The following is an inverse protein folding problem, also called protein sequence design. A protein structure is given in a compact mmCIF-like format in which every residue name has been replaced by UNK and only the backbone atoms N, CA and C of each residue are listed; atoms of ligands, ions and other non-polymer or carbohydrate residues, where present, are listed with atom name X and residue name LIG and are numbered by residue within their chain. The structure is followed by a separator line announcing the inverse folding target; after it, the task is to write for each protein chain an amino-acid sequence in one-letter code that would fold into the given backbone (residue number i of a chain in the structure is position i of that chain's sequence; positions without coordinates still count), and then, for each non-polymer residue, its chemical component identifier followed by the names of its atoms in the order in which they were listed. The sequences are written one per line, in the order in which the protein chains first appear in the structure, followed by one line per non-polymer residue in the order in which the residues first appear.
data_IF_280933919346
#
_entry.id   IF_280933919346
#
_cell.length_a   1.000
_cell.length_b   1.000
_cell.length_c   1.000
_cell.angle_alpha   90.00
_cell.angle_beta   90.00
_cell.angle_gamma   90.00
#
_symmetry.space_group_name_H-M   'P 1'
#
loop_
_entity.id
_entity.type
_entity.pdbx_description
1 polymer ?
#
# COMPACT_ATOMS: atom_id res chain seq x y z
N UNK A 1 7.83 -3.00 -3.07
CA UNK A 1 7.18 -3.53 -1.77
C UNK A 1 5.82 -3.92 -2.20
N UNK A 2 6.09 -5.38 -1.47
CA UNK A 2 4.77 -6.35 -1.64
C UNK A 2 4.03 -6.32 -1.21
N UNK A 3 2.26 -6.75 -1.84
CA UNK A 3 1.03 -6.50 -0.94
C UNK A 3 1.62 -7.14 0.73
N UNK A 4 1.94 -8.01 1.23
CA UNK A 4 2.25 -8.51 2.44
C UNK A 4 3.63 -7.93 3.00
N UNK A 5 4.62 -7.14 2.31
CA UNK A 5 5.39 -5.97 2.93
C UNK A 5 4.55 -4.80 3.50
N UNK A 6 3.46 -4.11 2.92
CA UNK A 6 2.18 -3.22 3.14
C UNK A 6 1.69 -3.91 4.58
N UNK A 7 0.80 -4.96 4.44
CA UNK A 7 0.40 -5.27 5.44
C UNK A 7 1.40 -5.31 6.75
N UNK A 8 2.55 -5.99 6.70
CA UNK A 8 3.55 -6.15 7.95
C UNK A 8 3.41 -4.76 8.58
N UNK A 9 3.52 -3.88 7.38
CA UNK A 9 3.88 -2.31 8.14
C UNK A 9 2.57 -1.74 8.64
N UNK A 10 1.54 -2.35 8.21
CA UNK A 10 0.63 -1.86 8.45
C UNK A 10 -0.02 -2.18 10.01
N UNK A 11 0.31 -3.92 10.29
CA UNK A 11 0.47 -4.49 11.71
C UNK A 11 1.15 -3.65 12.64
N UNK A 12 2.36 -3.75 12.42
CA UNK A 12 3.70 -2.70 13.04
C UNK A 12 3.09 -1.95 13.57
N UNK A 13 2.57 -0.75 13.04
CA UNK A 13 1.90 0.69 13.26
C UNK A 13 0.14 0.09 14.45
N UNK A 14 -0.24 -0.77 14.34
CA UNK A 14 -1.00 -1.13 15.00
C UNK A 14 -0.36 -1.36 16.25
N UNK A 15 0.34 -2.46 16.49
CA UNK A 15 1.32 -2.47 17.33
C UNK A 15 1.72 -2.01 18.75
N UNK A 16 2.47 -0.80 17.42
CA UNK A 16 2.94 0.54 18.18
C UNK A 16 1.99 1.15 18.59
N UNK A 17 0.64 1.28 18.09
CA UNK A 17 -0.25 2.51 18.50
C UNK A 17 -0.42 1.64 20.13
N UNK A 18 -0.41 0.40 20.19
CA UNK A 18 -1.27 -0.11 21.32
C UNK A 18 -0.12 -0.05 22.15
N UNK A 19 0.94 0.33 21.96
CA UNK A 19 2.22 0.58 23.05
C UNK A 19 2.14 2.04 23.52
N UNK A 20 1.46 2.77 22.61
CA UNK A 20 1.70 4.31 22.46
C UNK A 20 1.17 4.87 23.64
N UNK A 21 1.89 5.88 24.65
CA UNK A 21 1.33 6.35 25.80
C UNK A 21 0.71 7.72 25.71
N UNK A 22 1.11 8.19 24.36
CA UNK A 22 0.67 9.94 23.91
C UNK A 22 -0.64 9.16 23.08
N UNK A 23 -1.79 9.99 23.15
CA UNK A 23 -3.01 9.67 22.13
C UNK A 23 -2.21 10.21 21.10
N UNK A 24 -1.78 11.22 20.94
CA UNK A 24 -1.05 11.98 19.47
C UNK A 24 -0.60 10.72 18.58
N UNK A 25 0.18 10.55 19.32
CA UNK A 25 1.40 9.27 18.89
C UNK A 25 0.55 7.91 18.48
N UNK A 26 -0.25 7.57 19.23
CA UNK A 26 -1.11 6.43 18.86
C UNK A 26 -2.29 6.89 17.68
N UNK A 27 -2.48 7.54 17.34
CA UNK A 27 -3.29 8.31 16.39
C UNK A 27 -2.21 8.40 14.88
N UNK A 28 -1.65 9.23 15.05
CA UNK A 28 -0.49 9.12 13.95
C UNK A 28 -0.30 7.86 13.33
N UNK A 29 0.24 6.96 14.68
CA UNK A 29 0.55 5.66 14.27
C UNK A 29 -0.71 4.57 13.37
N UNK A 30 -1.78 4.84 14.19
CA UNK A 30 -3.11 4.15 13.43
C UNK A 30 -3.58 5.07 11.81
N UNK A 31 -3.28 6.18 11.42
CA UNK A 31 -3.35 6.41 10.19
C UNK A 31 -1.98 6.05 9.67
N UNK A 32 -1.37 6.06 10.00
CA UNK A 32 -0.29 5.39 8.94
C UNK A 32 -0.02 4.19 8.95
N UNK A 33 -1.27 3.12 9.70
CA UNK A 33 -1.64 1.91 9.80
C UNK A 33 -2.30 1.84 8.61
N UNK A 34 -3.66 2.95 8.57
CA UNK A 34 -4.40 2.81 7.75
C UNK A 34 -4.08 3.09 6.29
N UNK A 35 -2.77 4.49 5.94
CA UNK A 35 -2.16 4.48 4.54
C UNK A 35 -1.37 3.20 4.13
N UNK A 36 -0.62 2.62 4.96
CA UNK A 36 -0.30 1.18 4.57
C UNK A 36 -1.38 0.29 3.95
N UNK A 37 -2.66 0.04 4.91
CA UNK A 37 -3.37 -0.85 3.71
C UNK A 37 -4.31 -0.31 2.95
N UNK A 38 -4.16 1.04 2.39
CA UNK A 38 -4.50 1.24 1.12
C UNK A 38 -3.53 0.97 -0.16
N UNK A 39 -2.18 1.04 0.44
CA UNK A 39 -1.36 0.59 -0.86
C UNK A 39 -1.25 -0.45 -0.55
N UNK A 40 -1.15 -1.41 0.24
CA UNK A 40 -1.37 -2.87 0.26
C UNK A 40 -2.75 -3.33 -1.00
N UNK A 41 -3.92 -2.79 -0.60
CA UNK A 41 -5.07 -2.86 -1.22
C UNK A 41 -4.73 -2.80 -2.95
N UNK A 42 -4.06 -1.37 -2.90
CA UNK A 42 -3.54 -1.29 -4.53
C UNK A 42 -2.50 -1.84 -5.16
N UNK A 43 -1.75 -2.54 -4.41
CA UNK A 43 -0.56 -3.62 -4.85
C UNK A 43 -0.96 -4.97 -4.96
N UNK A 44 -2.59 -4.78 -4.09
CA UNK A 44 -3.00 -6.22 -4.25
C UNK A 44 -2.96 -7.14 -5.77
N UNK A 45 -2.68 -8.34 -5.97
CA UNK A 45 -2.53 -8.70 -7.47
C UNK A 45 -4.27 -8.90 -8.02
N UNK A 46 -4.62 -8.17 -9.02
CA UNK A 46 -6.07 -8.23 -9.28
C UNK A 46 -5.88 -9.92 -10.12
N UNK A 47 -6.55 -10.39 -9.40
CA UNK A 47 -6.89 -12.07 -9.80
C UNK A 47 -7.79 -11.88 -11.08
N UNK A 48 -7.98 -11.11 -11.96
CA UNK A 48 -8.56 -11.11 -12.89
C UNK A 48 -8.33 -9.80 -13.96
N UNK A 49 -7.57 -9.02 -13.85
CA UNK A 49 -6.98 -8.17 -14.91
C UNK A 49 -6.42 -8.58 -16.01
N UNK A 50 -7.29 -8.83 -16.79
CA UNK A 50 -6.71 -9.61 -17.96
C UNK A 50 -5.05 -8.66 -18.85
N UNK A 51 -4.21 -9.26 -19.32
CA UNK A 51 -3.38 -8.84 -20.26
C UNK A 51 -4.06 -7.35 -20.89
N UNK A 52 -4.05 -5.95 -20.63
CA UNK A 52 -3.99 -5.18 -21.81
C UNK A 52 -2.26 -4.52 -21.58
N UNK A 53 -1.48 -5.59 -22.97
CA UNK A 53 -0.59 -4.45 -23.29
C UNK A 53 -1.02 -3.22 -24.16
N UNK A 54 -0.43 -2.40 -23.27
CA UNK A 54 -0.20 -0.92 -24.66
C UNK A 54 0.75 -1.12 -24.81
N UNK A 55 0.59 -2.01 -26.52
CA UNK A 55 0.83 -1.20 -27.60
C UNK A 55 0.73 0.09 -27.69
N UNK A 56 1.45 1.01 -27.17
CA UNK A 56 1.39 2.25 -27.75
C UNK A 56 2.25 2.83 -28.86
N UNK A 57 1.95 2.26 -29.90
CA UNK A 57 2.25 2.67 -31.71
C UNK A 57 3.28 4.03 -31.24
N UNK A 58 4.43 4.29 -31.12
CA UNK A 58 5.39 5.54 -31.82
C UNK A 58 5.67 5.21 -33.18
N UNK A 59 5.15 4.92 -34.11
CA UNK A 59 5.05 5.23 -35.26
C UNK A 59 5.82 6.56 -35.85
N UNK A 60 7.36 6.49 -36.59
CA UNK A 60 8.05 7.38 -37.18
C UNK A 60 8.49 8.61 -37.58
N UNK A 61 9.14 8.80 -38.09
CA UNK A 61 10.24 9.78 -38.61
C UNK A 61 11.09 10.59 -37.73
N UNK A 62 12.16 11.02 -38.82
CA UNK A 62 12.55 10.96 -40.11
C UNK A 62 14.21 10.99 -40.18
#
# INVERSE_FOLDING_TARGET
MTYEEYLQHAEECERLAESATLPVNRHSLLSAAAMWRRMAADAKPRDGAGTNPVIGDSRSGK
#
